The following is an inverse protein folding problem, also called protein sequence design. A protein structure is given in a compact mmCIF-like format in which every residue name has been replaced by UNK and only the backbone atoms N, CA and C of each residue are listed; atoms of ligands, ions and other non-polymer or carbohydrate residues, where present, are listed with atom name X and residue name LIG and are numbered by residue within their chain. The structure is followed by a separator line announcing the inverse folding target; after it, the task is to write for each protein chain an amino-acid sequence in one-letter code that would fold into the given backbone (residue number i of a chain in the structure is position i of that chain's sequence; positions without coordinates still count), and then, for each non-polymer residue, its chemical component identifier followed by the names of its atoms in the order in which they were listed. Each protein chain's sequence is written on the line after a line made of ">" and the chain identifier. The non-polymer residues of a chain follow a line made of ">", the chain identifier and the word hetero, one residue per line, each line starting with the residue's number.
data_IF_892556658402
#
_entry.id   IF_892556658402
#
_cell.length_a   1.000
_cell.length_b   1.000
_cell.length_c   1.000
_cell.angle_alpha   90.00
_cell.angle_beta   90.00
_cell.angle_gamma   90.00
#
_symmetry.space_group_name_H-M   'P 1'
#
loop_
_entity.id
_entity.type
_entity.pdbx_description
1 polymer ?
#
# COMPACT_ATOMS: atom_id res chain seq x y z
N UNK A 1 -12.17 12.94 -32.37
CA UNK A 1 -10.80 11.60 -32.22
C UNK A 1 -11.59 11.45 -30.99
N UNK A 2 -11.29 10.17 -30.45
CA UNK A 2 -12.00 9.27 -29.27
C UNK A 2 -10.48 10.17 -28.10
N UNK A 3 -11.41 10.77 -27.27
CA UNK A 3 -9.91 10.57 -26.31
C UNK A 3 -10.38 9.67 -25.20
N UNK A 4 -9.33 8.69 -25.22
CA UNK A 4 -9.30 7.42 -24.14
C UNK A 4 -9.11 8.14 -22.14
N UNK A 5 -9.67 7.75 -21.35
CA UNK A 5 -9.54 7.94 -20.04
C UNK A 5 -8.09 8.06 -19.58
N UNK A 6 -7.57 8.04 -20.26
CA UNK A 6 -5.81 7.92 -19.77
C UNK A 6 -4.98 8.87 -19.78
N UNK A 7 -5.57 10.18 -20.82
CA UNK A 7 -4.79 11.03 -20.68
C UNK A 7 -4.94 12.63 -20.14
N UNK A 8 -5.87 12.53 -18.54
CA UNK A 8 -5.68 13.88 -17.84
C UNK A 8 -4.87 13.30 -16.39
N UNK A 9 -4.61 12.56 -16.58
CA UNK A 9 -3.35 12.15 -14.68
C UNK A 9 -2.16 12.66 -14.56
N UNK A 10 -1.72 13.20 -15.89
CA UNK A 10 0.07 13.13 -15.94
C UNK A 10 0.37 14.69 -15.63
N UNK A 11 -0.03 15.69 -15.47
CA UNK A 11 -0.11 17.34 -15.28
C UNK A 11 0.19 17.63 -13.86
N UNK A 12 0.16 16.79 -12.36
CA UNK A 12 0.53 17.27 -11.38
C UNK A 12 1.21 16.18 -10.58
N UNK A 13 0.69 14.86 -11.12
CA UNK A 13 1.73 13.71 -10.25
C UNK A 13 2.64 13.07 -11.15
N UNK A 14 3.80 13.18 -11.08
CA UNK A 14 5.10 12.85 -12.06
C UNK A 14 4.56 11.66 -12.59
N UNK A 15 5.10 11.04 -13.36
CA UNK A 15 5.27 9.67 -14.10
C UNK A 15 4.95 8.54 -12.93
N UNK A 16 4.10 7.77 -13.49
CA UNK A 16 3.65 6.87 -12.73
C UNK A 16 5.20 5.53 -12.72
N UNK A 17 6.19 5.60 -12.34
CA UNK A 17 7.04 4.31 -12.25
C UNK A 17 7.01 3.01 -12.53
N UNK A 18 6.93 2.01 -13.39
CA UNK A 18 6.44 0.71 -13.03
C UNK A 18 6.83 0.05 -12.27
N UNK A 19 5.78 -0.78 -11.50
CA UNK A 19 5.78 -1.27 -10.38
C UNK A 19 6.60 -2.12 -9.91
N UNK A 20 7.63 -2.36 -10.72
CA UNK A 20 9.03 -3.69 -10.75
C UNK A 20 10.53 -3.04 -11.02
N UNK A 21 10.75 -0.98 -10.75
CA UNK A 21 11.76 -0.37 -10.95
C UNK A 21 12.26 -0.27 -9.43
N UNK A 22 13.98 -0.16 -9.66
CA UNK A 22 14.16 0.34 -7.93
C UNK A 22 13.81 1.98 -7.96
N UNK A 23 13.26 2.45 -8.95
CA UNK A 23 12.87 3.79 -9.11
C UNK A 23 11.60 3.93 -8.77
N UNK A 24 10.44 2.99 -8.95
CA UNK A 24 8.96 2.49 -7.67
C UNK A 24 8.54 3.28 -7.02
N UNK A 25 7.67 3.65 -6.88
CA UNK A 25 6.82 4.59 -5.56
C UNK A 25 6.61 3.21 -5.07
N UNK A 26 7.09 3.37 -3.62
CA UNK A 26 6.70 2.16 -2.26
C UNK A 26 5.64 2.24 -2.02
N UNK A 27 5.02 3.85 -2.28
CA UNK A 27 3.11 3.31 -1.85
C UNK A 27 2.80 4.86 -2.82
N UNK A 28 1.34 4.70 -3.61
CA UNK A 28 0.57 5.36 -4.78
C UNK A 28 -0.55 5.68 -3.90
N UNK A 29 -1.00 6.75 -4.29
CA UNK A 29 -2.68 6.81 -3.81
C UNK A 29 -3.45 7.09 -5.01
N UNK A 30 -4.47 6.34 -4.70
CA UNK A 30 -5.92 5.77 -5.50
C UNK A 30 -7.20 7.15 -6.08
N UNK A 31 -7.54 7.38 -6.74
CA UNK A 31 -8.33 8.11 -7.07
C UNK A 31 -9.84 8.16 -5.84
N UNK A 32 -9.57 7.06 -4.96
CA UNK A 32 -11.10 7.15 -4.19
C UNK A 32 -10.81 7.48 -2.86
N UNK A 33 -9.09 8.08 -2.89
CA UNK A 33 -8.53 8.19 -1.70
C UNK A 33 -7.90 7.38 -0.79
N UNK A 34 -7.76 6.13 -1.52
CA UNK A 34 -7.50 4.86 -0.59
C UNK A 34 -5.85 4.87 -1.27
N UNK A 35 -4.80 3.86 -0.66
CA UNK A 35 -3.70 4.02 -0.98
C UNK A 35 -3.21 2.51 -1.28
N UNK A 36 -2.67 2.65 -2.78
CA UNK A 36 -1.66 1.01 -2.82
C UNK A 36 -0.14 1.02 -1.89
N UNK A 37 0.37 0.17 -1.52
CA UNK A 37 1.44 0.21 -0.61
C UNK A 37 2.31 -0.76 -0.83
N UNK A 38 3.52 -0.54 -1.07
CA UNK A 38 4.25 -2.37 -1.52
C UNK A 38 4.51 -2.83 -0.34
N UNK A 39 4.41 -4.33 -0.39
CA UNK A 39 4.52 -4.83 0.81
C UNK A 39 6.06 -4.52 1.83
N UNK A 40 6.92 -4.53 1.25
CA UNK A 40 8.12 -4.08 1.47
C UNK A 40 8.22 -3.06 2.40
N UNK A 41 7.30 -1.98 2.47
CA UNK A 41 7.16 -0.73 3.41
C UNK A 41 7.40 -1.13 4.58
N UNK A 42 9.11 -0.20 5.19
CA UNK A 42 8.68 -0.66 6.54
C UNK A 42 7.40 -0.06 7.80
N UNK A 43 7.26 -0.67 8.21
CA UNK A 43 5.86 -0.05 9.10
C UNK A 43 6.10 1.50 9.88
N UNK A 44 6.85 1.78 10.39
CA UNK A 44 7.25 3.35 10.97
C UNK A 44 6.58 4.26 9.44
N UNK A 45 7.29 3.98 8.07
CA UNK A 45 6.88 4.93 6.84
C UNK A 45 5.42 4.60 6.92
N UNK A 46 4.97 3.50 6.89
CA UNK A 46 3.68 2.96 6.65
C UNK A 46 2.16 3.68 7.75
N UNK A 47 2.79 3.70 9.24
CA UNK A 47 2.22 4.62 10.40
C UNK A 47 2.34 6.25 9.62
N UNK A 48 3.32 6.82 9.37
CA UNK A 48 3.34 8.08 8.81
C UNK A 48 2.38 8.45 7.92
N UNK A 49 2.92 7.91 6.89
CA UNK A 49 1.94 7.58 5.57
C UNK A 49 0.27 7.93 5.91
N UNK A 50 -0.25 6.60 6.74
CA UNK A 50 -1.44 6.61 6.98
C UNK A 50 -2.10 7.66 8.03
N UNK A 51 -1.52 8.11 8.85
CA UNK A 51 -1.27 8.67 9.94
C UNK A 51 -1.95 7.88 11.46
N UNK A 52 -1.40 6.94 11.30
CA UNK A 52 -1.45 5.90 12.72
C UNK A 52 -0.29 5.47 13.56
N UNK A 53 -0.57 4.52 14.26
CA UNK A 53 0.58 4.16 15.30
C UNK A 53 0.38 2.93 15.73
N UNK A 54 1.46 1.97 16.17
CA UNK A 54 1.09 0.54 16.87
C UNK A 54 0.86 -0.49 15.76
N UNK A 55 1.01 -0.23 14.57
CA UNK A 55 1.42 -1.33 13.60
C UNK A 55 3.00 -2.11 13.68
N UNK A 56 3.95 -1.41 14.12
CA UNK A 56 4.91 -2.13 14.49
C UNK A 56 4.80 -2.97 16.10
N UNK A 57 4.82 -4.17 16.18
CA UNK A 57 4.99 -5.00 17.54
C UNK A 57 6.46 -5.70 17.78
N UNK A 58 6.84 -5.13 18.26
CA UNK A 58 8.42 -5.12 18.71
C UNK A 58 9.49 -5.92 17.63
N UNK A 59 10.19 -6.45 17.88
CA UNK A 59 11.09 -7.41 16.91
C UNK A 59 10.63 -8.16 16.13
N UNK A 60 9.20 -8.55 16.01
CA UNK A 60 8.92 -10.04 15.59
C UNK A 60 8.28 -9.74 13.42
N UNK A 61 8.66 -7.95 13.28
CA UNK A 61 8.19 -7.83 12.07
C UNK A 61 8.19 -6.25 11.69
N UNK A 62 9.33 -6.02 10.81
CA UNK A 62 9.00 -4.64 10.29
C UNK A 62 8.18 -4.32 9.47
N UNK A 63 8.27 -4.79 8.50
CA UNK A 63 7.20 -4.34 6.87
C UNK A 63 5.83 -4.48 7.01
N UNK A 64 5.04 -4.08 5.73
CA UNK A 64 3.96 -4.30 5.95
C UNK A 64 3.24 -5.60 5.88
N UNK A 65 3.98 -6.72 4.75
CA UNK A 65 3.70 -7.38 4.35
C UNK A 65 3.48 -8.49 5.84
N UNK A 66 5.04 -8.23 6.42
CA UNK A 66 4.70 -8.82 7.80
C UNK A 66 3.93 -8.57 8.88
N UNK A 67 3.36 -7.12 8.89
CA UNK A 67 2.29 -6.97 9.97
C UNK A 67 0.86 -7.76 9.31
N UNK A 68 0.67 -8.06 8.09
CA UNK A 68 -0.45 -8.47 7.36
C UNK A 68 -0.48 -9.70 7.61
N UNK A 69 0.72 -10.45 7.46
CA UNK A 69 1.48 -12.03 8.13
C UNK A 69 1.01 -12.57 9.48
N UNK A 70 1.10 -11.39 10.17
CA UNK A 70 0.85 -11.39 11.77
C UNK A 70 -0.46 -10.95 12.01
N UNK A 71 -1.22 -10.68 11.60
CA UNK A 71 -2.74 -10.21 11.83
C UNK A 71 -3.46 -11.24 11.37
N UNK A 72 -3.25 -11.95 10.40
CA UNK A 72 -3.82 -13.31 9.45
C UNK A 72 -3.63 -14.37 10.07
N UNK A 73 -1.99 -14.85 10.67
CA UNK A 73 -1.12 -15.70 11.31
C UNK A 73 -1.71 -16.73 9.78
N UNK A 74 -1.74 -16.56 8.96
CA UNK A 74 -1.30 -17.47 7.54
C UNK A 74 -0.91 -16.43 6.51
N UNK A 75 -0.18 -17.31 5.00
CA UNK A 75 -0.03 -16.45 3.92
C UNK A 75 -1.40 -16.12 3.23
N UNK A 76 -1.95 -14.59 3.25
CA UNK A 76 -2.80 -14.32 2.42
C UNK A 76 -3.39 -14.46 1.16
N UNK A 77 -4.83 -14.64 0.84
CA UNK A 77 -4.61 -14.77 -0.93
C UNK A 77 -5.16 -13.56 -1.71
N UNK A 78 -5.31 -13.22 -2.96
CA UNK A 78 -5.45 -11.73 -3.13
C UNK A 78 -6.80 -11.69 -3.16
N UNK A 79 -7.36 -10.49 -2.81
CA UNK A 79 -8.65 -9.88 -2.14
C UNK A 79 -9.37 -10.41 -0.71
N UNK A 80 -8.35 -11.09 -0.06
CA UNK A 80 -8.03 -11.08 1.18
C UNK A 80 -8.00 -9.92 2.20
N UNK A 81 -9.01 -9.38 2.93
CA UNK A 81 -9.33 -8.60 3.87
C UNK A 81 -8.85 -8.38 5.46
N UNK A 82 -7.94 -7.63 5.85
CA UNK A 82 -7.89 -7.40 7.49
C UNK A 82 -8.35 -5.86 7.83
N UNK A 83 -9.33 -6.02 8.28
CA UNK A 83 -9.44 -4.92 9.35
C UNK A 83 -8.79 -5.03 10.34
N UNK A 84 -7.77 -3.69 10.70
CA UNK A 84 -7.42 -2.90 12.21
C UNK A 84 -7.50 -1.93 12.15
N UNK A 85 -8.04 -2.05 13.68
CA UNK A 85 -8.37 -0.68 14.23
C UNK A 85 -9.44 0.26 13.62
N UNK A 86 -8.86 1.28 12.59
CA UNK A 86 -9.81 2.14 11.83
C UNK A 86 -9.70 1.69 10.23
N UNK A 87 -8.14 0.98 9.98
CA UNK A 87 -7.92 0.55 8.79
C UNK A 87 -8.53 -0.27 8.01
N UNK A 88 -8.62 -0.56 6.97
CA UNK A 88 -8.68 -1.78 6.21
C UNK A 88 -7.59 -1.69 5.29
N UNK A 89 -7.18 -2.95 5.28
CA UNK A 89 -5.86 -3.94 4.11
C UNK A 89 -6.26 -4.91 3.26
N UNK A 90 -6.46 -4.96 2.24
CA UNK A 90 -6.64 -5.49 0.92
C UNK A 90 -5.13 -6.10 0.18
N UNK A 91 -5.16 -7.28 0.10
CA UNK A 91 -4.27 -7.77 -0.33
C UNK A 91 -4.58 -7.77 -2.13
N UNK A 92 -3.47 -7.63 -2.53
CA UNK A 92 -3.89 -7.16 -4.02
C UNK A 92 -2.90 -7.97 -5.40
N UNK A 93 -1.91 -8.10 -4.67
CA UNK A 93 -0.68 -9.02 -5.35
C UNK A 93 0.62 -10.13 -4.21
#
# INVERSE_FOLDING_TARGET
>A
GIATPTDILGAIAGELPDAGSLDAPVAVRREDESWLIDGRMVNDEVERLLGCDGMARGDDYSTLAGFVLAELGHLPTVGERLSWRDLDFEVVD
#
